data_IF_681763373271
#
_entry.id   IF_681763373271
#
_cell.length_a   1.000
_cell.length_b   1.000
_cell.length_c   1.000
_cell.angle_alpha   90.00
_cell.angle_beta   90.00
_cell.angle_gamma   90.00
#
_symmetry.space_group_name_H-M   'P 1'
#
loop_
_entity.id
_entity.type
_entity.pdbx_description
1 polymer ?
#
# COMPACT_ATOMS: atom_id res chain seq x y z
N UNK A 1 0.16 -23.84 19.65
CA UNK A 1 -1.46 -23.99 19.86
C UNK A 1 -2.15 -22.64 19.04
N UNK A 2 -3.00 -23.18 18.17
CA UNK A 2 -3.89 -21.78 17.47
C UNK A 2 -4.33 -20.62 18.74
N UNK A 3 -4.87 -20.95 19.36
CA UNK A 3 -5.55 -20.14 20.85
C UNK A 3 -4.33 -19.30 21.11
N UNK A 4 -3.38 -19.72 21.77
CA UNK A 4 -2.08 -18.58 22.00
C UNK A 4 -1.83 -17.20 20.92
N UNK A 5 -1.69 -18.03 19.48
CA UNK A 5 -1.72 -17.13 18.87
C UNK A 5 -3.27 -16.02 18.98
N UNK A 6 -4.27 -15.82 18.42
CA UNK A 6 -5.17 -15.37 19.04
C UNK A 6 -5.29 -14.55 20.19
N UNK A 7 -5.06 -15.25 21.07
CA UNK A 7 -4.91 -14.60 22.49
C UNK A 7 -4.14 -13.07 22.35
N UNK A 8 -2.96 -13.40 21.51
CA UNK A 8 -1.52 -12.43 21.49
C UNK A 8 -2.16 -11.13 20.70
N UNK A 9 -2.74 -11.47 20.05
CA UNK A 9 -3.54 -10.30 19.05
C UNK A 9 -4.60 -9.45 19.93
N UNK A 10 -5.33 -10.38 20.40
CA UNK A 10 -6.45 -9.33 21.21
C UNK A 10 -5.58 -8.51 22.36
N UNK A 11 -4.42 -8.53 22.51
CA UNK A 11 -3.72 -7.81 23.29
C UNK A 11 -3.05 -6.71 22.86
N UNK A 12 -2.95 -6.57 21.81
CA UNK A 12 -2.32 -5.52 20.81
C UNK A 12 -2.64 -3.89 20.87
N UNK A 13 -1.48 -3.01 22.07
CA UNK A 13 -1.58 -1.97 21.99
C UNK A 13 -1.86 -1.56 20.80
N UNK A 14 -3.21 -0.69 20.43
CA UNK A 14 -2.98 0.52 19.09
C UNK A 14 -3.15 1.44 19.71
N UNK A 15 -2.42 2.32 18.58
CA UNK A 15 -2.13 3.86 18.46
C UNK A 15 -3.54 4.59 19.46
N UNK A 16 -2.93 5.33 19.94
CA UNK A 16 -3.75 6.35 20.87
C UNK A 16 -4.83 7.45 19.81
N UNK A 17 -5.49 8.08 19.95
CA UNK A 17 -6.70 8.08 18.58
C UNK A 17 -5.37 9.72 18.35
N UNK A 18 -5.00 10.14 19.02
CA UNK A 18 -3.89 11.42 18.68
C UNK A 18 -2.99 10.45 17.76
N UNK A 19 -2.55 9.67 18.22
CA UNK A 19 -1.84 8.85 16.99
C UNK A 19 -1.99 8.45 15.46
N UNK A 20 -3.43 7.90 16.09
CA UNK A 20 -4.15 7.52 14.34
C UNK A 20 -4.53 9.03 13.73
N UNK A 21 -5.10 9.95 14.02
CA UNK A 21 -5.40 11.27 13.57
C UNK A 21 -3.75 11.83 12.89
N UNK A 22 -2.86 11.82 13.36
CA UNK A 22 -1.49 12.07 12.75
C UNK A 22 -1.03 11.31 11.76
N UNK A 23 -1.64 9.63 12.12
CA UNK A 23 -1.00 8.67 10.96
C UNK A 23 -1.88 9.14 9.88
N UNK A 24 -3.05 9.32 10.14
CA UNK A 24 -3.90 9.82 8.98
C UNK A 24 -3.70 10.65 8.47
N UNK A 25 -3.37 12.20 8.42
CA UNK A 25 -2.95 12.87 8.30
C UNK A 25 -1.56 12.73 7.64
N UNK A 26 -0.70 12.33 7.94
CA UNK A 26 0.11 12.18 7.23
C UNK A 26 0.03 10.87 5.76
N UNK A 27 -0.70 10.09 6.10
CA UNK A 27 -0.87 8.95 4.79
C UNK A 27 -1.74 9.85 3.96
N UNK A 28 -2.21 10.70 4.02
CA UNK A 28 -3.28 11.80 3.02
C UNK A 28 -2.23 12.35 2.54
N UNK A 29 -1.06 13.16 3.03
CA UNK A 29 0.03 13.97 2.36
C UNK A 29 1.06 13.18 2.05
N UNK A 30 1.60 11.89 3.05
CA UNK A 30 2.96 11.85 1.86
C UNK A 30 2.44 9.97 1.74
N UNK A 31 1.51 9.31 1.63
CA UNK A 31 1.27 8.32 1.66
C UNK A 31 2.51 7.25 1.66
N UNK A 32 2.68 6.42 1.03
CA UNK A 32 4.03 5.23 0.97
C UNK A 32 5.42 6.20 1.49
N UNK A 33 5.59 7.42 1.80
CA UNK A 33 6.71 8.67 1.77
C UNK A 33 6.69 8.96 3.17
N UNK A 34 5.83 8.81 4.06
CA UNK A 34 5.72 8.98 5.01
C UNK A 34 6.08 8.41 6.59
N UNK A 35 6.32 8.65 7.30
CA UNK A 35 6.45 8.37 8.67
C UNK A 35 4.54 8.00 9.22
N UNK A 36 5.01 6.90 10.43
CA UNK A 36 3.83 6.36 10.71
C UNK A 36 4.30 5.99 12.36
N UNK A 37 3.97 6.95 13.26
CA UNK A 37 3.83 7.41 14.44
C UNK A 37 3.12 6.63 15.77
N UNK A 38 4.20 5.34 16.39
CA UNK A 38 3.52 4.52 17.42
C UNK A 38 4.20 4.45 19.04
N UNK A 39 3.46 4.66 19.78
CA UNK A 39 4.33 4.79 21.34
C UNK A 39 4.89 6.04 21.30
N UNK A 40 4.93 7.00 20.79
CA UNK A 40 5.80 8.26 20.48
C UNK A 40 6.59 8.38 19.19
N UNK A 41 6.77 7.36 18.92
CA UNK A 41 8.33 6.76 18.15
C UNK A 41 7.78 6.65 16.58
N UNK A 42 8.60 7.74 15.97
CA UNK A 42 8.44 7.49 14.20
C UNK A 42 9.17 6.62 13.71
N UNK A 43 8.06 5.78 12.90
CA UNK A 43 8.77 4.61 11.97
C UNK A 43 8.84 4.74 10.28
N UNK A 44 9.72 4.89 9.68
CA UNK A 44 9.18 5.01 8.28
C UNK A 44 8.31 3.74 7.80
N UNK A 45 7.71 4.63 6.91
CA UNK A 45 6.20 3.71 6.49
C UNK A 45 6.35 2.68 5.81
N UNK A 46 7.66 3.09 5.00
CA UNK A 46 8.04 1.25 3.68
C UNK A 46 8.62 0.41 5.37
N UNK A 47 8.96 0.54 5.98
CA UNK A 47 9.78 -0.87 7.24
C UNK A 47 8.68 -0.99 7.73
N UNK A 48 7.67 -0.05 8.33
CA UNK A 48 6.28 -0.90 8.79
C UNK A 48 5.61 -1.70 8.40
N UNK A 49 5.49 -1.13 6.72
CA UNK A 49 4.68 -1.98 5.94
C UNK A 49 5.47 -3.25 5.77
N UNK A 50 6.50 -2.91 5.45
CA UNK A 50 7.94 -4.07 4.50
C UNK A 50 7.68 -5.70 5.91
N UNK A 51 7.40 -4.53 7.03
CA UNK A 51 7.14 -5.27 8.62
C UNK A 51 6.14 -6.70 8.30
N UNK A 52 5.22 -5.68 8.11
CA UNK A 52 3.52 -5.96 7.95
C UNK A 52 3.61 -7.57 7.03
N UNK A 53 3.91 -7.09 5.97
CA UNK A 53 4.07 -8.15 4.32
C UNK A 53 4.91 -9.44 4.82
N UNK A 54 5.94 -9.33 5.61
CA UNK A 54 6.58 -10.04 5.96
C UNK A 54 6.14 -11.41 6.97
N UNK A 55 5.22 -10.51 7.98
CA UNK A 55 4.70 -11.23 8.62
C UNK A 55 3.21 -12.05 8.01
N UNK A 56 2.73 -11.67 7.02
CA UNK A 56 1.81 -11.99 6.19
C UNK A 56 1.96 -12.86 5.16
N UNK A 57 3.36 -13.11 4.48
CA UNK A 57 3.88 -13.90 3.78
C UNK A 57 4.08 -15.41 4.06
N UNK A 58 4.73 -14.91 6.08
CA UNK A 58 4.73 -16.53 6.73
C UNK A 58 3.36 -16.88 6.99
N UNK A 59 2.56 -16.35 7.75
CA UNK A 59 1.19 -16.59 7.91
C UNK A 59 0.64 -17.58 6.52
N UNK A 60 0.91 -17.04 5.20
CA UNK A 60 -0.05 -17.21 4.07
C UNK A 60 0.65 -18.54 3.68
N UNK A 61 2.15 -18.86 3.87
CA UNK A 61 2.91 -19.80 3.57
C UNK A 61 2.93 -21.04 4.33
N UNK A 62 2.25 -20.70 5.66
CA UNK A 62 1.84 -21.80 6.10
C UNK A 62 1.01 -22.87 5.76
N UNK A 63 0.15 -21.98 5.38
CA UNK A 63 -1.42 -22.37 4.84
C UNK A 63 -1.84 -22.90 3.26
N UNK A 64 -0.34 -22.99 2.97
CA UNK A 64 -0.39 -23.35 1.48
C UNK A 64 -0.41 -22.80 0.53
N UNK A 65 -0.70 -21.53 0.41
CA UNK A 65 -1.26 -20.55 -0.31
C UNK A 65 0.16 -19.71 -1.09
N UNK A 66 0.18 -19.04 -2.21
CA UNK A 66 1.32 -18.57 -2.65
C UNK A 66 0.39 -17.14 -3.96
N UNK A 67 -0.03 -15.93 -2.89
CA UNK A 67 -0.59 -15.33 -3.76
C UNK A 67 -0.22 -13.73 -3.68
N UNK A 68 -0.36 -14.08 -5.76
CA UNK A 68 0.18 -13.05 -6.62
C UNK A 68 0.32 -11.44 -5.98
N UNK A 69 -0.73 -11.34 -5.42
CA UNK A 69 -1.53 -9.84 -5.08
C UNK A 69 0.11 -9.65 -3.37
N UNK A 70 0.32 -10.34 -2.89
CA UNK A 70 1.33 -9.82 -1.93
C UNK A 70 2.39 -9.48 -2.39
N UNK A 71 3.07 -10.27 -3.64
CA UNK A 71 4.28 -9.82 -4.88
C UNK A 71 3.86 -8.18 -4.91
N UNK A 72 3.16 -7.71 -5.69
CA UNK A 72 2.36 -6.07 -5.89
C UNK A 72 2.54 -5.68 -5.11
N UNK A 73 1.69 -5.42 -3.93
CA UNK A 73 1.99 -4.89 -2.72
C UNK A 73 3.81 -4.34 -2.17
N UNK A 74 4.27 -5.76 -1.89
CA UNK A 74 5.45 -5.56 -1.55
C UNK A 74 6.36 -4.62 -2.67
N UNK A 75 6.04 -4.56 -3.73
CA UNK A 75 6.54 -4.08 -4.94
C UNK A 75 6.37 -2.66 -4.49
N UNK A 76 5.07 -2.31 -5.00
CA UNK A 76 4.53 -0.96 -4.27
C UNK A 76 5.33 -0.05 -3.13
N UNK A 77 5.12 -1.35 -2.04
CA UNK A 77 5.90 -0.37 -0.73
C UNK A 77 7.42 -0.06 -1.29
N UNK A 78 8.01 -1.07 -1.73
CA UNK A 78 9.62 -0.92 -2.21
C UNK A 78 9.82 0.34 -2.96
N UNK A 79 8.98 0.29 -4.39
CA UNK A 79 9.37 1.61 -5.15
C UNK A 79 8.71 2.95 -4.53
N UNK A 80 8.14 2.74 -3.15
CA UNK A 80 7.36 4.34 -2.52
C UNK A 80 6.13 4.60 -3.65
N UNK A 81 5.77 3.83 -4.21
CA UNK A 81 5.15 3.88 -5.47
C UNK A 81 3.42 3.35 -5.53
N UNK A 82 2.34 4.56 -5.36
CA UNK A 82 0.53 4.14 -5.55
C UNK A 82 0.37 4.29 -7.10
N UNK A 83 -0.27 3.87 -7.28
CA UNK A 83 -1.36 2.92 -8.56
C UNK A 83 -1.42 4.94 -8.84
N UNK A 84 -2.00 5.79 -8.37
CA UNK A 84 -1.57 7.48 -8.37
C UNK A 84 -0.69 8.06 -8.54
N UNK A 85 0.33 7.52 -8.21
CA UNK A 85 1.39 8.57 -8.56
C UNK A 85 1.76 7.98 -10.27
N UNK A 86 1.38 6.41 -10.44
CA UNK A 86 1.67 5.79 -11.85
C UNK A 86 0.62 6.75 -12.98
N UNK A 87 -0.35 7.06 -12.31
CA UNK A 87 -1.55 7.65 -13.08
C UNK A 87 -1.05 8.87 -13.61
N UNK A 88 -0.95 9.86 -12.20
CA UNK A 88 -0.09 10.72 -12.59
C UNK A 88 0.96 11.56 -13.36
N UNK A 89 2.43 10.19 -13.50
CA UNK A 89 2.99 10.39 -14.24
C UNK A 89 2.49 10.13 -15.92
N UNK A 90 1.60 9.29 -16.15
CA UNK A 90 0.63 9.19 -17.44
C UNK A 90 0.40 10.37 -17.73
N UNK A 91 -0.50 10.89 -17.24
CA UNK A 91 -1.12 12.27 -17.34
C UNK A 91 -0.32 13.56 -17.76
N UNK A 92 1.04 13.61 -16.92
CA UNK A 92 1.83 13.91 -17.22
C UNK A 92 2.86 14.32 -18.53
N UNK A 93 2.83 13.16 -19.22
CA UNK A 93 3.39 12.47 -20.10
C UNK A 93 2.47 12.82 -21.40
N UNK A 94 0.80 12.58 -21.35
CA UNK A 94 -0.10 13.23 -22.33
C UNK A 94 -0.13 14.51 -22.96
N UNK A 95 0.09 14.32 -24.07
CA UNK A 95 -0.30 15.83 -24.97
C UNK A 95 -1.93 16.15 -25.16
N UNK A 96 -2.54 17.06 -25.33
CA UNK A 96 -3.96 17.83 -26.07
C UNK A 96 -4.73 18.16 -25.09
N UNK A 97 -5.68 18.48 -25.11
CA UNK A 97 -6.36 18.91 -24.15
C UNK A 97 -6.75 18.26 -23.02
N UNK A 98 -7.01 19.01 -22.09
CA UNK A 98 -7.64 17.84 -20.71
C UNK A 98 -8.39 16.23 -20.57
N UNK A 99 -9.85 16.49 -21.87
CA UNK A 99 -10.30 15.91 -22.51
C UNK A 99 -9.82 14.97 -22.97
N UNK A 100 -8.75 14.94 -24.14
CA UNK A 100 -8.05 14.15 -24.70
C UNK A 100 -7.08 13.02 -23.67
N UNK A 101 -6.63 13.95 -22.85
CA UNK A 101 -5.61 13.51 -21.71
C UNK A 101 -6.35 12.45 -20.83
N UNK A 102 -7.38 12.97 -20.54
CA UNK A 102 -8.48 12.17 -19.42
C UNK A 102 -8.96 10.74 -20.47
N UNK A 103 -9.53 10.83 -21.77
CA UNK A 103 -9.78 9.53 -22.59
C UNK A 103 -8.68 8.85 -22.39
N UNK A 104 -7.29 9.43 -23.06
CA UNK A 104 -6.05 8.55 -22.98
C UNK A 104 -5.43 7.55 -21.85
N UNK A 105 -5.85 8.64 -20.24
CA UNK A 105 -6.07 8.03 -19.60
C UNK A 105 -6.70 6.67 -19.16
N UNK A 106 -7.65 6.70 -19.25
CA UNK A 106 -9.12 5.62 -19.37
C UNK A 106 -8.89 4.55 -19.92
N UNK A 107 -8.34 4.84 -21.46
CA UNK A 107 -8.08 3.90 -22.19
C UNK A 107 -6.62 3.14 -21.84
N UNK A 108 -5.54 3.80 -21.33
CA UNK A 108 -4.44 3.10 -20.68
C UNK A 108 -4.84 2.34 -19.40
N UNK A 109 -5.87 2.59 -18.82
CA UNK A 109 -6.75 2.04 -17.41
C UNK A 109 -6.92 0.67 -17.69
N UNK A 110 -8.14 0.97 -18.67
CA UNK A 110 -8.98 -0.09 -19.36
C UNK A 110 -8.11 -1.21 -19.93
N UNK A 111 -6.83 -1.07 -20.59
CA UNK A 111 -6.08 -2.01 -21.29
C UNK A 111 -4.92 -2.85 -20.18
N UNK A 112 -4.95 -2.40 -19.00
CA UNK A 112 -4.05 -3.02 -18.25
C UNK A 112 -5.27 -3.99 -17.41
N UNK A 113 -6.90 -3.41 -16.55
CA UNK A 113 -7.65 -4.22 -15.77
C UNK A 113 -7.97 -5.15 -16.73
N UNK A 114 -8.12 -5.00 -18.10
CA UNK A 114 -8.48 -5.96 -19.27
C UNK A 114 -7.74 -7.35 -19.23
N UNK A 115 -6.27 -6.91 -19.23
CA UNK A 115 -5.60 -8.25 -18.70
C UNK A 115 -5.24 -8.45 -17.17
N UNK A 116 -5.51 -8.46 -16.08
CA UNK A 116 -5.74 -8.18 -14.72
C UNK A 116 -4.04 -7.92 -14.51
N UNK A 117 -3.35 -6.53 -15.37
CA UNK A 117 -1.83 -6.39 -14.56
C UNK A 117 -2.76 -4.95 -14.03
N UNK A 118 -1.24 -5.37 -13.02
CA UNK A 118 -1.29 -4.32 -11.46
C UNK A 118 -0.62 -3.15 -12.48
N UNK A 119 -1.48 -2.05 -11.89
CA UNK A 119 -1.00 -0.79 -12.06
C UNK A 119 0.37 -0.74 -11.24
N UNK A 120 1.69 -0.22 -11.42
CA UNK A 120 2.75 -0.62 -10.08
C UNK A 120 3.91 0.17 -11.09
#
# INVERSE_FOLDING_TARGET
GRLKYAQTWSRQEFPSLKEIEINRIEAIKKSLRGEFIWNGKSIDVKDYLMNGIEKAEKGIKTLGCNPRYLNIIKRRVKKRRTSGDVIRRWYGKSSGSVDEKVASLVNKIWEHTRKNEPIV
#
